data_IF_010495994394
#
_entry.id   IF_010495994394
#
_cell.length_a   1.000
_cell.length_b   1.000
_cell.length_c   1.000
_cell.angle_alpha   90.00
_cell.angle_beta   90.00
_cell.angle_gamma   90.00
#
_symmetry.space_group_name_H-M   'P 1'
#
loop_
_entity.id
_entity.type
_entity.pdbx_description
1 polymer ?
#
# COMPACT_ATOMS: atom_id res chain seq x y z
N UNK A 1 -1.86 -13.07 14.53
CA UNK A 1 -1.12 -13.13 15.65
C UNK A 1 0.09 -13.94 15.09
N UNK A 2 1.60 -13.90 15.85
CA UNK A 2 2.68 -14.21 14.99
C UNK A 2 2.36 -15.94 15.21
N UNK A 3 2.84 -16.60 14.24
CA UNK A 3 2.96 -18.12 14.06
C UNK A 3 4.04 -18.68 15.18
N UNK A 4 3.33 -19.60 16.22
CA UNK A 4 4.22 -19.89 17.19
C UNK A 4 4.87 -21.28 16.48
N UNK A 5 6.37 -21.13 16.37
CA UNK A 5 7.45 -22.11 15.47
C UNK A 5 7.64 -23.19 15.94
N UNK A 6 7.37 -23.38 17.35
CA UNK A 6 7.27 -24.49 18.22
C UNK A 6 8.82 -25.16 18.76
N UNK A 7 9.91 -23.70 18.10
CA UNK A 7 11.29 -23.81 18.89
C UNK A 7 11.38 -22.99 19.46
N UNK A 8 10.32 -21.98 20.09
CA UNK A 8 10.95 -20.74 20.64
C UNK A 8 10.92 -19.19 20.36
N UNK A 9 11.33 -19.67 18.82
CA UNK A 9 11.65 -17.96 17.88
C UNK A 9 10.26 -17.16 18.01
N UNK A 10 10.67 -15.86 17.90
CA UNK A 10 9.36 -15.04 18.03
C UNK A 10 10.07 -13.91 16.60
N UNK A 11 9.18 -13.48 15.85
CA UNK A 11 9.45 -12.68 14.96
C UNK A 11 8.87 -11.37 15.61
N UNK A 12 9.91 -10.49 15.80
CA UNK A 12 9.89 -9.49 16.60
C UNK A 12 9.99 -8.11 15.75
N UNK A 13 10.12 -8.25 14.16
CA UNK A 13 10.26 -6.68 13.03
C UNK A 13 8.62 -6.32 12.35
N UNK A 14 7.77 -7.24 13.14
CA UNK A 14 6.06 -6.71 13.31
C UNK A 14 5.55 -5.56 12.42
N UNK A 15 6.47 -4.46 13.28
CA UNK A 15 6.51 -3.04 12.90
C UNK A 15 6.91 -2.74 11.53
N UNK A 16 7.68 -3.21 10.94
CA UNK A 16 8.49 -2.75 9.70
C UNK A 16 7.69 -3.63 8.33
N UNK A 17 7.59 -5.43 8.56
CA UNK A 17 7.14 -6.09 8.00
C UNK A 17 6.42 -7.13 8.27
N UNK A 18 5.39 -6.54 8.23
CA UNK A 18 4.26 -7.68 8.54
C UNK A 18 3.90 -8.92 8.38
N UNK A 19 3.26 -10.16 9.54
CA UNK A 19 3.38 -11.50 8.61
C UNK A 19 2.18 -11.93 8.72
N UNK A 20 1.63 -12.83 8.38
CA UNK A 20 0.28 -13.40 8.61
C UNK A 20 0.28 -14.65 8.28
N UNK A 21 -0.37 -16.06 8.76
CA UNK A 21 -0.30 -17.42 8.67
C UNK A 21 -0.80 -17.39 7.02
N UNK A 22 -0.38 -18.02 6.28
CA UNK A 22 -0.88 -18.22 4.59
C UNK A 22 -0.04 -17.03 3.99
N UNK A 23 0.69 -15.89 4.52
CA UNK A 23 1.33 -15.20 3.78
C UNK A 23 1.94 -15.16 2.25
N UNK A 24 3.19 -16.17 2.52
CA UNK A 24 3.78 -16.86 1.41
C UNK A 24 3.02 -17.42 0.21
N UNK A 25 2.16 -18.21 0.57
CA UNK A 25 1.14 -18.97 -0.85
C UNK A 25 0.61 -18.22 -1.09
N UNK A 26 -0.08 -17.11 -0.19
CA UNK A 26 -1.13 -16.20 -1.18
C UNK A 26 -0.33 -15.01 -2.04
N UNK A 27 0.93 -14.27 -1.35
CA UNK A 27 1.87 -13.69 -2.66
C UNK A 27 2.41 -14.84 -3.28
N UNK A 28 2.60 -15.87 -3.43
CA UNK A 28 2.67 -16.78 -4.63
C UNK A 28 1.86 -16.64 -5.81
N UNK A 29 0.65 -17.44 -5.07
CA UNK A 29 -0.19 -17.14 -6.00
C UNK A 29 -0.91 -16.16 -7.01
N UNK A 30 -0.85 -15.05 -5.47
CA UNK A 30 -0.90 -13.58 -6.33
C UNK A 30 -0.19 -12.74 -7.24
N UNK A 31 1.54 -13.53 -6.93
CA UNK A 31 2.47 -13.51 -8.15
C UNK A 31 2.51 -13.65 -9.29
N UNK A 32 1.64 -15.56 -9.68
CA UNK A 32 1.62 -16.71 -10.74
C UNK A 32 0.46 -15.93 -11.01
N UNK A 33 -0.41 -15.47 -10.31
CA UNK A 33 -1.50 -15.08 -11.24
C UNK A 33 -1.24 -13.84 -12.00
N UNK A 34 -0.47 -12.81 -11.66
CA UNK A 34 0.18 -11.49 -12.64
C UNK A 34 0.87 -11.69 -13.35
N UNK A 35 1.69 -12.76 -13.45
CA UNK A 35 2.71 -13.16 -13.78
C UNK A 35 1.95 -14.03 -15.58
N UNK A 36 0.95 -14.12 -15.41
CA UNK A 36 0.35 -15.65 -16.71
C UNK A 36 -0.49 -14.23 -17.30
N UNK A 37 -0.94 -13.53 -16.49
CA UNK A 37 -1.91 -12.79 -17.77
C UNK A 37 -0.99 -11.86 -18.08
N UNK A 38 -0.37 -10.95 -17.40
CA UNK A 38 0.79 -10.04 -17.94
C UNK A 38 1.58 -10.67 -19.05
N UNK A 39 2.18 -11.54 -19.07
CA UNK A 39 2.89 -12.14 -20.05
C UNK A 39 2.20 -13.21 -20.99
N UNK A 40 1.17 -13.29 -21.50
CA UNK A 40 0.16 -13.76 -22.31
C UNK A 40 0.42 -13.43 -23.15
N UNK A 41 0.39 -13.47 -24.76
CA UNK A 41 0.51 -13.29 -25.96
C UNK A 41 -0.75 -12.64 -26.61
N UNK A 42 -1.97 -11.83 -25.87
CA UNK A 42 -3.18 -11.42 -26.14
C UNK A 42 -2.70 -10.25 -25.46
N UNK A 43 -4.25 -9.37 -25.92
CA UNK A 43 -4.80 -8.07 -25.43
C UNK A 43 -5.16 -7.77 -24.53
N UNK A 44 -5.33 -9.00 -23.17
CA UNK A 44 -6.06 -8.66 -22.24
C UNK A 44 -5.58 -8.56 -20.95
N UNK A 45 -4.51 -7.72 -21.00
CA UNK A 45 -4.01 -7.26 -19.62
C UNK A 45 -4.60 -6.60 -19.05
N UNK A 46 -4.50 -5.36 -20.13
CA UNK A 46 -5.52 -3.59 -19.28
C UNK A 46 -6.48 -4.57 -18.53
N UNK A 47 -7.31 -5.28 -18.83
CA UNK A 47 -9.00 -5.66 -18.62
C UNK A 47 -8.66 -6.31 -17.58
N UNK A 48 -7.78 -7.27 -17.36
CA UNK A 48 -7.62 -8.16 -16.34
C UNK A 48 -6.96 -7.48 -14.81
N UNK A 49 -6.24 -6.64 -15.46
CA UNK A 49 -5.60 -6.17 -14.07
C UNK A 49 -5.98 -4.72 -13.47
N UNK A 50 -6.90 -3.89 -14.53
CA UNK A 50 -7.48 -3.03 -13.80
C UNK A 50 -8.67 -3.22 -12.95
N UNK A 51 -9.35 -4.26 -12.73
CA UNK A 51 -10.33 -4.58 -11.80
C UNK A 51 -9.95 -4.90 -10.62
N UNK A 52 -8.93 -5.96 -10.56
CA UNK A 52 -7.77 -6.70 -9.53
C UNK A 52 -7.40 -5.31 -9.00
N UNK A 53 -6.85 -4.39 -9.74
CA UNK A 53 -6.52 -2.84 -8.79
C UNK A 53 -7.17 -2.13 -8.05
N UNK A 54 -8.41 -2.00 -8.80
CA UNK A 54 -9.66 -1.12 -8.23
C UNK A 54 -10.00 -2.11 -7.14
N UNK A 55 -10.16 -3.17 -7.19
CA UNK A 55 -10.58 -4.46 -6.39
C UNK A 55 -9.63 -3.92 -4.73
N UNK A 56 -8.22 -3.64 -4.88
CA UNK A 56 -7.58 -3.29 -4.03
C UNK A 56 -7.70 -2.12 -3.26
N UNK A 57 -8.20 -0.78 -4.28
CA UNK A 57 -8.04 0.37 -3.54
C UNK A 57 -9.84 0.22 -2.51
N UNK A 58 -10.86 -0.54 -3.34
CA UNK A 58 -11.85 -0.58 -2.16
C UNK A 58 -11.68 -1.18 -1.11
N UNK A 59 -11.18 -2.19 -1.64
CA UNK A 59 -11.45 -3.04 0.46
C UNK A 59 -10.17 -2.11 1.37
N UNK A 60 -9.07 -1.32 0.67
CA UNK A 60 -8.77 -0.42 1.51
C UNK A 60 -9.63 0.31 2.18
N UNK A 61 -10.43 1.18 1.33
CA UNK A 61 -11.33 2.39 1.69
C UNK A 61 -12.49 1.60 2.39
N UNK A 62 -12.70 0.54 2.25
CA UNK A 62 -13.74 -0.11 3.45
C UNK A 62 -13.06 -0.07 4.42
N UNK A 63 -11.74 -1.00 4.87
CA UNK A 63 -11.16 -1.12 5.79
C UNK A 63 -10.82 0.33 6.70
N UNK A 64 -10.43 1.28 6.46
CA UNK A 64 -10.38 2.47 7.17
C UNK A 64 -11.31 3.41 7.39
N UNK A 65 -12.81 2.94 6.88
CA UNK A 65 -14.02 3.90 6.52
C UNK A 65 -13.62 5.05 5.68
N UNK A 66 -13.05 5.20 4.25
CA UNK A 66 -12.54 6.25 3.67
C UNK A 66 -13.68 6.54 2.54
N UNK A 67 -14.25 7.61 2.52
CA UNK A 67 -15.78 7.97 1.46
C UNK A 67 -15.07 7.00 -0.24
N UNK A 68 -16.32 6.98 -0.73
CA UNK A 68 -15.90 6.40 -1.76
C UNK A 68 -14.90 7.37 -3.09
N UNK A 69 -13.83 7.04 -3.85
CA UNK A 69 -13.06 7.97 -5.07
C UNK A 69 -11.99 8.76 -3.92
N UNK A 70 -12.10 8.49 -2.77
CA UNK A 70 -10.85 9.37 -2.01
C UNK A 70 -9.62 8.47 -1.84
N UNK A 71 -9.18 7.31 -1.98
CA UNK A 71 -8.41 6.31 -1.96
C UNK A 71 -7.72 6.20 -3.03
N UNK A 72 -6.42 6.41 -3.02
CA UNK A 72 -5.50 6.02 -3.84
C UNK A 72 -4.10 5.20 -3.57
N UNK A 73 -3.64 4.96 -4.91
CA UNK A 73 -2.06 3.82 -4.54
C UNK A 73 -0.86 4.83 -4.75
N UNK A 74 0.07 4.84 -4.22
CA UNK A 74 1.06 5.55 -3.94
C UNK A 74 2.79 4.03 -3.57
N UNK A 75 3.71 4.43 -4.21
CA UNK A 75 5.00 3.61 -4.23
C UNK A 75 5.30 3.36 -3.08
N UNK A 76 5.25 4.96 -2.55
CA UNK A 76 5.93 4.94 -0.64
C UNK A 76 5.14 6.08 0.34
N UNK A 77 5.33 5.77 0.86
CA UNK A 77 4.86 6.78 2.02
C UNK A 77 5.45 8.51 1.65
N UNK A 78 6.71 8.47 1.41
CA UNK A 78 7.60 9.60 0.87
C UNK A 78 6.65 10.16 -0.21
N UNK A 79 6.91 9.38 -1.48
CA UNK A 79 6.21 9.73 -2.37
C UNK A 79 4.59 10.24 -2.44
N UNK A 80 4.07 9.71 -1.40
CA UNK A 80 2.53 9.86 -1.35
C UNK A 80 2.69 11.16 -0.96
N UNK A 81 3.18 11.59 0.66
CA UNK A 81 3.33 12.74 1.41
C UNK A 81 3.88 14.01 0.08
N UNK A 82 4.77 13.93 -0.34
CA UNK A 82 5.15 15.24 -1.30
C UNK A 82 3.99 15.04 -2.93
N UNK A 83 3.71 14.13 -3.34
CA UNK A 83 2.40 15.04 -3.92
C UNK A 83 1.57 15.61 -3.62
N UNK A 84 1.13 15.19 -2.36
CA UNK A 84 -0.20 15.76 -1.69
C UNK A 84 0.47 16.93 -1.29
N UNK A 85 1.89 17.40 -0.96
CA UNK A 85 2.42 18.93 -0.74
C UNK A 85 2.19 19.42 -2.06
N UNK A 86 2.73 19.06 -3.23
CA UNK A 86 2.90 19.29 -4.53
C UNK A 86 1.80 19.81 -5.26
N UNK A 87 0.83 18.99 -4.43
CA UNK A 87 -0.91 19.32 -5.21
C UNK A 87 -1.40 20.53 -4.57
N UNK A 88 -1.06 21.33 -3.47
CA UNK A 88 -0.92 22.56 -2.94
C UNK A 88 -1.29 23.51 -3.64
N UNK A 89 -2.10 24.25 -3.85
CA UNK A 89 -2.11 26.03 -4.46
C UNK A 89 -0.81 26.27 -3.64
N UNK A 90 -0.16 27.36 -4.45
CA UNK A 90 0.81 28.09 -3.98
C UNK A 90 0.59 28.72 -2.83
N UNK A 91 -0.53 29.65 -2.31
CA UNK A 91 -0.91 30.55 -1.37
C UNK A 91 -1.07 29.26 -0.03
N UNK A 92 -0.96 28.18 -0.01
CA UNK A 92 -1.32 27.30 1.11
C UNK A 92 -0.09 27.00 1.84
N UNK A 93 0.75 27.19 2.00
CA UNK A 93 2.07 26.99 2.27
C UNK A 93 3.17 28.15 2.63
N UNK A 94 3.60 29.32 1.37
CA UNK A 94 4.07 29.72 1.28
C UNK A 94 4.00 30.48 2.77
N UNK A 95 5.31 31.38 3.21
CA UNK A 95 5.20 32.29 4.37
C UNK A 95 4.51 31.57 5.62
N UNK A 96 4.11 30.55 5.41
CA UNK A 96 3.13 29.71 6.44
C UNK A 96 4.21 29.09 7.67
N UNK A 97 4.00 28.21 8.39
CA UNK A 97 4.67 27.43 9.52
C UNK A 97 3.65 26.40 9.47
N UNK A 98 4.83 25.23 9.12
CA UNK A 98 4.32 23.57 8.99
C UNK A 98 4.18 22.68 10.77
N UNK A 99 3.16 22.87 11.34
CA UNK A 99 3.59 21.68 12.35
C UNK A 99 3.53 20.22 11.67
N UNK A 100 4.47 19.89 12.49
CA UNK A 100 4.97 18.38 12.64
C UNK A 100 5.20 17.65 14.03
N UNK A 101 4.90 16.54 14.01
CA UNK A 101 5.01 15.91 15.32
C UNK A 101 6.39 15.44 15.24
N UNK A 102 7.05 15.57 16.60
CA UNK A 102 8.36 15.02 16.99
C UNK A 102 8.66 13.60 16.45
N UNK A 103 7.90 13.07 16.32
CA UNK A 103 8.35 11.24 16.41
C UNK A 103 7.49 11.51 14.98
N UNK A 104 7.46 11.64 14.35
CA UNK A 104 6.81 11.66 13.09
C UNK A 104 7.75 10.58 12.25
N UNK A 105 7.18 9.61 11.20
CA UNK A 105 8.13 9.00 10.87
C UNK A 105 9.15 10.51 9.70
N UNK A 106 10.00 9.54 9.24
CA UNK A 106 10.82 10.68 8.11
C UNK A 106 10.56 10.51 6.95
N UNK A 107 9.57 10.69 6.46
CA UNK A 107 9.12 11.00 4.83
C UNK A 107 9.29 12.45 4.76
N UNK A 108 9.61 13.44 5.18
CA UNK A 108 9.66 14.63 4.75
C UNK A 108 11.33 15.42 5.40
#
# INVERSE_FOLDING_TARGET
MSTKTGTGDAYLLYHSIGQYPGKHADMLAGLTDFTDAWAAPNGDQWADVLPKRQQFIDLWAELIGAPQGTVTTTESVTTGLMAVIGALPEGTLRGKKVLVAEDGFPSL
#
